data_IF_030987665271
#
_entry.id   IF_030987665271
#
_cell.length_a   1.000
_cell.length_b   1.000
_cell.length_c   1.000
_cell.angle_alpha   90.00
_cell.angle_beta   90.00
_cell.angle_gamma   90.00
#
_symmetry.space_group_name_H-M   'P 1'
#
loop_
_entity.id
_entity.type
_entity.pdbx_description
1 polymer ?
#
# COMPACT_ATOMS: atom_id res chain seq x y z
N UNK A 1 -2.61 -21.36 5.93
CA UNK A 1 -4.23 -21.75 6.15
C UNK A 1 -4.49 -22.34 7.37
N UNK A 2 -3.67 -22.46 8.78
CA UNK A 2 -4.26 -22.50 10.26
C UNK A 2 -4.67 -21.57 10.70
N UNK A 3 -4.44 -20.08 10.08
CA UNK A 3 -5.25 -18.92 11.08
C UNK A 3 -6.65 -18.83 10.04
N UNK A 4 -6.70 -18.90 9.16
CA UNK A 4 -7.82 -18.42 8.51
C UNK A 4 -9.11 -19.90 9.00
N UNK A 5 -9.19 -21.01 9.46
CA UNK A 5 -9.90 -21.56 10.19
C UNK A 5 -10.49 -21.31 11.23
N UNK A 6 -9.78 -20.39 11.98
CA UNK A 6 -10.67 -20.29 13.25
C UNK A 6 -11.52 -19.41 13.16
N UNK A 7 -11.60 -18.07 12.14
CA UNK A 7 -12.55 -17.17 11.78
C UNK A 7 -14.41 -17.93 11.83
N UNK A 8 -14.26 -18.92 11.45
CA UNK A 8 -15.43 -19.75 10.40
C UNK A 8 -16.53 -19.66 11.75
N UNK A 9 -15.93 -19.78 13.33
CA UNK A 9 -16.82 -20.35 14.52
C UNK A 9 -17.13 -18.87 15.43
N UNK A 10 -16.49 -17.89 14.97
CA UNK A 10 -16.67 -16.12 15.81
C UNK A 10 -17.82 -15.49 15.18
N UNK A 11 -18.71 -14.62 16.40
CA UNK A 11 -19.68 -14.01 16.01
C UNK A 11 -18.82 -13.03 15.04
N UNK A 12 -19.93 -12.18 14.78
CA UNK A 12 -19.69 -11.07 13.60
C UNK A 12 -18.83 -9.89 14.14
N UNK A 13 -18.92 -9.67 15.27
CA UNK A 13 -17.77 -8.66 16.00
C UNK A 13 -16.30 -9.34 15.93
N UNK A 14 -16.71 -10.26 16.24
CA UNK A 14 -15.56 -11.48 16.41
C UNK A 14 -14.93 -11.29 14.95
N UNK A 15 -14.94 -11.66 14.15
CA UNK A 15 -14.96 -11.77 12.59
C UNK A 15 -13.87 -10.61 12.09
N UNK A 16 -14.30 -9.71 12.51
CA UNK A 16 -13.85 -8.16 11.97
C UNK A 16 -12.71 -7.96 12.94
N UNK A 17 -12.44 -8.31 14.11
CA UNK A 17 -11.12 -8.57 14.90
C UNK A 17 -10.33 -9.19 14.59
N UNK A 18 -10.51 -10.25 14.02
CA UNK A 18 -9.99 -11.75 13.86
C UNK A 18 -9.27 -11.67 12.22
N UNK A 19 -10.29 -10.68 11.59
CA UNK A 19 -9.64 -10.03 10.26
C UNK A 19 -8.07 -8.88 10.51
N UNK A 20 -8.26 -8.55 11.51
CA UNK A 20 -7.38 -7.32 11.21
C UNK A 20 -5.79 -8.16 12.27
N UNK A 21 -6.25 -9.20 12.98
CA UNK A 21 -5.15 -9.99 13.21
C UNK A 21 -4.45 -10.29 12.67
N UNK A 22 -5.26 -10.99 11.61
CA UNK A 22 -4.42 -11.85 10.26
C UNK A 22 -3.51 -10.47 9.40
N UNK A 23 -4.01 -9.55 9.38
CA UNK A 23 -3.79 -7.99 8.37
C UNK A 23 -2.54 -7.64 9.18
N UNK A 24 -2.78 -7.59 10.62
CA UNK A 24 -1.29 -7.12 11.24
C UNK A 24 -0.20 -8.49 11.17
N UNK A 25 -0.62 -9.38 10.24
CA UNK A 25 0.94 -10.12 10.30
C UNK A 25 1.30 -10.21 9.30
N UNK A 26 0.43 -9.64 8.30
CA UNK A 26 1.16 -9.32 6.98
C UNK A 26 2.22 -8.19 7.02
N UNK A 27 3.33 -8.55 6.62
CA UNK A 27 4.32 -7.60 6.41
C UNK A 27 4.25 -6.80 4.97
N UNK A 28 3.66 -5.47 4.68
CA UNK A 28 4.05 -4.63 3.64
C UNK A 28 5.83 -4.65 2.89
N UNK A 29 5.86 -4.57 1.80
CA UNK A 29 6.56 -4.92 1.07
C UNK A 29 7.77 -5.93 1.59
N UNK A 30 7.07 -6.72 1.82
CA UNK A 30 8.19 -8.41 2.62
C UNK A 30 8.74 -9.12 1.51
N UNK A 31 9.39 -8.73 0.08
CA UNK A 31 10.51 -9.16 -0.63
C UNK A 31 10.98 -7.68 -0.94
N UNK A 32 10.89 -6.56 -0.65
CA UNK A 32 11.92 -5.60 -0.87
C UNK A 32 12.65 -5.44 0.85
N UNK A 33 14.25 -5.72 0.92
CA UNK A 33 14.72 -5.74 2.01
C UNK A 33 16.23 -5.32 1.64
N UNK A 34 16.85 -4.68 2.79
CA UNK A 34 16.24 -4.00 4.02
C UNK A 34 15.66 -3.23 3.85
N UNK A 35 13.92 -3.01 4.62
CA UNK A 35 12.90 -2.04 4.85
C UNK A 35 13.01 -1.54 6.65
N UNK A 36 13.48 -0.24 7.03
CA UNK A 36 13.87 0.08 8.26
C UNK A 36 12.37 0.12 9.02
N UNK A 37 11.13 0.95 7.95
CA UNK A 37 10.30 1.41 8.99
C UNK A 37 8.84 0.38 8.57
N UNK A 38 9.69 -0.58 8.34
CA UNK A 38 8.34 -1.98 7.85
C UNK A 38 7.00 -2.19 8.54
N UNK A 39 6.02 -1.75 8.07
CA UNK A 39 4.51 -1.61 8.39
C UNK A 39 4.10 -3.26 7.89
N UNK A 40 3.00 -3.29 8.57
CA UNK A 40 2.25 -4.08 8.28
C UNK A 40 0.67 -3.66 7.34
N UNK A 41 -0.20 -4.73 6.67
CA UNK A 41 -1.13 -4.11 6.10
C UNK A 41 -2.40 -3.53 6.81
N UNK A 42 -2.80 -3.91 8.13
CA UNK A 42 -3.83 -3.27 8.46
C UNK A 42 -3.15 -2.01 9.19
N UNK A 43 -1.91 -1.62 9.88
CA UNK A 43 -1.34 -0.18 9.84
C UNK A 43 -1.65 0.65 9.22
N UNK A 44 -1.12 0.10 6.98
CA UNK A 44 -1.29 0.77 6.18
C UNK A 44 -2.99 1.34 6.08
N UNK A 45 -4.14 0.47 6.76
CA UNK A 45 -5.09 0.57 6.43
C UNK A 45 -5.90 1.75 7.48
N UNK A 46 -4.90 1.68 8.73
CA UNK A 46 -5.19 2.58 9.87
C UNK A 46 -5.05 4.04 8.78
N UNK A 47 -3.68 3.91 8.31
CA UNK A 47 -3.00 5.22 7.82
C UNK A 47 -4.50 5.97 6.81
N UNK A 48 -4.02 4.72 5.81
CA UNK A 48 -5.49 5.73 4.37
C UNK A 48 -6.66 5.82 4.95
N UNK A 49 -7.25 5.23 6.19
CA UNK A 49 -8.38 5.53 6.66
C UNK A 49 -7.93 7.06 7.18
N UNK A 50 -7.20 7.26 8.27
CA UNK A 50 -6.58 8.34 8.92
C UNK A 50 -6.54 9.59 7.83
N UNK A 51 -5.98 9.27 6.83
CA UNK A 51 -5.55 10.12 5.36
C UNK A 51 -7.15 10.99 4.98
N UNK A 52 -7.83 9.96 4.77
CA UNK A 52 -9.17 10.35 4.52
C UNK A 52 -10.22 10.94 4.74
N UNK A 53 -9.99 10.34 6.86
CA UNK A 53 -10.83 11.69 7.66
C UNK A 53 -9.87 12.73 7.40
N UNK A 54 -9.23 12.88 7.40
CA UNK A 54 -7.87 14.31 7.44
C UNK A 54 -8.91 15.07 6.30
N UNK A 55 -8.90 14.63 5.09
CA UNK A 55 -9.37 15.43 4.21
C UNK A 55 -11.25 14.96 3.89
N UNK A 56 -12.03 14.71 4.53
CA UNK A 56 -13.24 14.99 4.87
C UNK A 56 -14.12 15.77 5.11
N UNK A 57 -13.74 16.84 5.65
CA UNK A 57 -14.21 18.35 5.56
C UNK A 57 -14.15 19.19 4.46
N UNK A 58 -12.55 18.33 3.58
CA UNK A 58 -12.65 19.62 2.33
C UNK A 58 -13.76 18.59 1.31
N UNK A 59 -13.71 17.63 1.19
CA UNK A 59 -14.23 16.76 0.62
C UNK A 59 -15.52 16.61 0.52
N UNK A 60 -16.14 16.81 1.96
CA UNK A 60 -17.97 17.16 1.76
C UNK A 60 -18.11 18.74 1.70
N UNK A 61 -17.36 19.44 1.45
CA UNK A 61 -17.81 20.51 0.85
C UNK A 61 -17.77 20.87 -0.47
N UNK A 62 -17.17 20.38 -0.98
CA UNK A 62 -17.33 20.14 -2.40
C UNK A 62 -17.97 18.93 -3.28
N UNK A 63 -18.46 17.90 -2.00
CA UNK A 63 -19.22 17.11 -2.57
C UNK A 63 -19.83 16.23 -1.70
N UNK A 64 -20.94 17.59 -1.03
CA UNK A 64 -21.93 16.92 0.05
C UNK A 64 -22.52 15.64 -0.23
N UNK A 65 -22.92 15.46 -1.09
CA UNK A 65 -23.48 13.63 -1.43
C UNK A 65 -22.33 12.91 -1.46
N UNK A 66 -21.31 12.80 -0.59
CA UNK A 66 -20.50 11.55 -0.29
C UNK A 66 -21.11 10.94 0.47
N UNK A 67 -20.98 9.71 0.30
CA UNK A 67 -21.52 8.63 1.13
C UNK A 67 -20.16 8.44 2.27
N UNK A 68 -20.15 9.07 3.44
CA UNK A 68 -19.01 8.63 4.39
C UNK A 68 -19.18 7.39 5.01
N UNK A 69 -20.49 6.80 5.21
CA UNK A 69 -19.93 5.37 5.51
C UNK A 69 -19.25 4.87 5.10
N UNK A 70 -19.59 4.82 3.30
CA UNK A 70 -18.92 3.47 2.37
C UNK A 70 -17.68 3.92 2.48
N UNK A 71 -17.48 5.24 2.51
CA UNK A 71 -16.08 6.31 2.36
C UNK A 71 -15.03 5.53 3.50
N UNK A 72 -15.47 5.54 4.97
CA UNK A 72 -14.81 4.79 5.91
C UNK A 72 -14.66 3.50 5.80
N UNK A 73 -15.68 2.90 5.26
CA UNK A 73 -15.34 1.35 5.34
C UNK A 73 -14.71 1.06 4.06
N UNK A 74 -14.30 1.31 2.71
CA UNK A 74 -13.28 1.09 1.88
C UNK A 74 -12.31 1.34 2.78
N UNK A 75 -12.03 2.77 3.19
CA UNK A 75 -10.57 2.16 3.73
C UNK A 75 -10.27 1.56 4.58
N UNK A 76 -11.41 1.47 5.75
CA UNK A 76 -11.21 0.35 6.32
C UNK A 76 -10.64 -1.27 5.94
N UNK A 77 -11.23 -1.67 4.43
CA UNK A 77 -10.64 -3.06 4.38
C UNK A 77 -10.29 -2.57 2.97
N UNK A 78 -9.89 -1.87 2.21
CA UNK A 78 -9.31 -2.23 0.70
C UNK A 78 -8.45 -3.30 0.53
N UNK A 79 -7.81 -3.59 1.51
CA UNK A 79 -6.61 -5.14 1.19
C UNK A 79 -6.61 -5.79 2.07
N UNK A 80 -8.30 -6.08 2.36
CA UNK A 80 -8.70 -7.38 3.15
C UNK A 80 -8.57 -8.89 2.46
N UNK A 81 -8.67 -8.31 0.85
CA UNK A 81 -8.32 -9.83 0.28
C UNK A 81 -7.21 -9.88 0.03
N UNK A 82 -6.23 -9.46 0.72
CA UNK A 82 -4.48 -9.97 1.31
C UNK A 82 -4.92 -10.92 1.85
N UNK A 83 -5.64 -11.32 2.89
CA UNK A 83 -5.57 -12.05 3.93
C UNK A 83 -5.51 -13.73 2.93
N UNK A 84 -6.12 -13.51 1.84
CA UNK A 84 -6.24 -14.91 0.68
C UNK A 84 -4.75 -15.19 0.42
N UNK A 85 -4.39 -14.17 -0.11
CA UNK A 85 -2.83 -14.09 -1.35
C UNK A 85 -1.78 -13.12 -0.51
N UNK A 86 -1.91 -13.34 0.61
CA UNK A 86 -0.66 -12.25 1.22
C UNK A 86 -0.51 -10.72 0.64
N UNK A 87 0.60 -10.27 0.67
CA UNK A 87 0.70 -9.21 0.13
C UNK A 87 1.08 -9.38 -1.69
N UNK A 88 0.22 -7.77 -2.12
CA UNK A 88 0.42 -7.93 -3.85
C UNK A 88 1.79 -8.20 -4.44
N UNK A 89 2.37 -8.79 -4.99
CA UNK A 89 3.50 -8.52 -5.98
C UNK A 89 3.80 -7.17 -6.57
N UNK A 90 4.85 -6.53 -6.10
CA UNK A 90 5.25 -5.40 -6.90
C UNK A 90 5.30 -5.50 -8.57
N UNK A 91 5.48 -4.49 -9.15
CA UNK A 91 5.02 -4.30 -10.54
C UNK A 91 4.82 -4.93 -12.00
N UNK A 92 6.03 -6.39 -11.81
CA UNK A 92 5.95 -7.27 -12.40
C UNK A 92 5.29 -8.34 -12.75
N UNK A 93 4.02 -8.02 -11.89
CA UNK A 93 3.04 -9.04 -12.23
C UNK A 93 2.19 -9.08 -13.98
N UNK A 94 1.72 -10.01 -14.77
CA UNK A 94 0.72 -10.05 -15.54
C UNK A 94 -0.54 -9.58 -15.12
N UNK A 95 -1.51 -8.58 -16.00
CA UNK A 95 -2.51 -8.16 -15.40
C UNK A 95 -3.06 -9.43 -15.41
N UNK A 96 -3.03 -10.46 -15.79
CA UNK A 96 -4.23 -11.51 -15.91
C UNK A 96 -4.07 -12.39 -14.51
N UNK A 97 -2.90 -12.50 -13.93
CA UNK A 97 -2.56 -13.33 -12.96
C UNK A 97 -2.86 -12.37 -11.52
N UNK A 98 -3.03 -10.95 -11.85
CA UNK A 98 -3.83 -10.62 -10.65
C UNK A 98 -5.39 -10.42 -10.50
N UNK A 99 -6.09 -10.25 -11.78
CA UNK A 99 -7.53 -10.37 -11.53
C UNK A 99 -7.97 -12.03 -11.78
N UNK A 100 -7.05 -12.96 -12.00
CA UNK A 100 -7.37 -14.45 -11.30
C UNK A 100 -7.33 -14.71 -10.05
N UNK A 101 -6.26 -14.04 -9.11
CA UNK A 101 -6.09 -13.91 -7.79
C UNK A 101 -6.94 -13.21 -7.36
N UNK A 102 -7.45 -12.01 -7.64
CA UNK A 102 -8.37 -11.37 -7.07
C UNK A 102 -9.77 -12.06 -7.38
N UNK A 103 -10.32 -12.57 -8.34
CA UNK A 103 -11.32 -13.20 -8.50
C UNK A 103 -11.36 -14.38 -7.79
N UNK A 104 -10.37 -15.14 -7.23
CA UNK A 104 -10.30 -16.13 -6.26
C UNK A 104 -10.88 -15.87 -5.30
N UNK A 105 -9.67 -14.94 -4.98
CA UNK A 105 -10.24 -14.35 -3.40
C UNK A 105 -11.71 -14.15 -3.14
N UNK A 106 -12.23 -13.02 -3.63
CA UNK A 106 -13.66 -12.42 -3.91
C UNK A 106 -14.59 -14.37 -4.04
N UNK A 107 -14.60 -15.19 -4.54
CA UNK A 107 -14.80 -16.32 -4.10
C UNK A 107 -14.99 -16.92 -2.75
N UNK A 108 -13.61 -16.74 -2.19
CA UNK A 108 -13.43 -17.15 -0.57
C UNK A 108 -14.35 -16.49 0.32
N UNK A 109 -14.71 -14.89 0.09
CA UNK A 109 -15.64 -14.35 1.09
C UNK A 109 -16.66 -15.05 1.34
N UNK A 110 -17.43 -16.25 0.91
CA UNK A 110 -18.63 -16.43 1.14
C UNK A 110 -17.96 -17.23 2.43
N UNK A 111 -19.03 -16.75 3.46
CA UNK A 111 -19.28 -17.41 4.84
C UNK A 111 -18.40 -17.07 5.79
N UNK A 112 -17.28 -16.52 5.23
CA UNK A 112 -16.16 -15.97 5.77
C UNK A 112 -16.17 -14.66 6.11
N UNK A 113 -16.59 -13.85 5.39
CA UNK A 113 -16.64 -12.29 5.33
C UNK A 113 -17.82 -11.68 5.71
N UNK A 114 -19.02 -12.10 6.46
CA UNK A 114 -20.23 -12.14 6.86
C UNK A 114 -19.93 -11.34 8.12
N UNK A 115 -19.62 -10.36 8.06
CA UNK A 115 -19.93 -9.25 9.15
C UNK A 115 -20.03 -7.80 8.67
N UNK A 116 -19.69 -6.39 9.48
CA UNK A 116 -20.28 -5.65 9.30
C UNK A 116 -19.19 -4.40 9.37
N UNK A 117 -18.47 -3.46 8.76
CA UNK A 117 -17.93 -2.35 8.46
C UNK A 117 -18.48 -1.61 8.29
N UNK A 118 -18.52 -0.27 9.53
CA UNK A 118 -18.89 0.71 9.69
C UNK A 118 -20.74 0.86 9.29
N UNK A 119 -21.22 0.11 9.63
CA UNK A 119 -22.94 -0.19 9.57
C UNK A 119 -23.21 -0.92 8.24
N UNK A 120 -22.13 -1.49 7.68
CA UNK A 120 -21.91 -2.30 6.14
C UNK A 120 -22.05 -3.43 5.87
N UNK A 121 -22.46 -4.29 5.15
CA UNK A 121 -22.04 -5.67 4.81
C UNK A 121 -20.70 -5.60 4.19
N UNK A 122 -19.74 -6.00 4.72
CA UNK A 122 -18.03 -5.96 4.56
C UNK A 122 -18.47 -6.67 3.30
N UNK A 123 -18.88 -7.92 2.57
CA UNK A 123 -18.95 -8.60 1.17
C UNK A 123 -19.42 -7.47 0.57
N UNK A 124 -20.06 -6.35 0.60
CA UNK A 124 -20.40 -5.59 -0.60
C UNK A 124 -19.41 -4.21 -0.49
N UNK A 125 -19.08 -3.98 0.21
CA UNK A 125 -18.03 -2.89 0.65
C UNK A 125 -16.96 -3.60 -0.38
N UNK A 126 -16.38 -4.74 0.06
CA UNK A 126 -15.78 -5.54 -0.89
C UNK A 126 -15.53 -5.45 -2.23
N UNK A 127 -16.65 -6.13 -2.72
CA UNK A 127 -17.39 -5.77 -4.03
C UNK A 127 -17.30 -4.63 -4.43
N UNK A 128 -17.84 -3.30 -4.33
CA UNK A 128 -17.73 -2.24 -4.64
C UNK A 128 -16.89 -1.45 -5.21
N UNK A 129 -15.75 -1.45 -3.77
CA UNK A 129 -14.47 -1.24 -3.88
C UNK A 129 -13.68 -1.86 -4.89
N UNK A 130 -13.82 -2.92 -5.35
CA UNK A 130 -13.40 -3.52 -6.53
C UNK A 130 -13.66 -3.55 -7.81
N UNK A 131 -15.22 -2.37 -7.98
CA UNK A 131 -15.54 -1.90 -9.11
C UNK A 131 -14.77 -0.73 -9.34
N UNK A 132 -14.40 0.32 -8.38
CA UNK A 132 -13.71 1.54 -8.32
C UNK A 132 -15.38 2.27 -9.22
N UNK A 133 -16.37 2.34 -9.10
CA UNK A 133 -16.67 3.31 -10.20
C UNK A 133 -17.48 4.27 -9.11
N UNK A 134 -17.27 4.68 -7.99
CA UNK A 134 -18.21 5.88 -7.34
C UNK A 134 -16.61 6.69 -6.44
N UNK A 135 -17.04 7.82 -6.35
CA UNK A 135 -16.30 8.68 -6.10
C UNK A 135 -15.17 8.22 -4.27
N UNK A 136 -16.54 7.40 -3.83
CA UNK A 136 -15.55 7.17 -2.41
C UNK A 136 -14.46 5.75 -2.70
N UNK A 137 -14.74 5.24 -3.37
CA UNK A 137 -13.50 3.83 -3.99
C UNK A 137 -12.47 4.48 -4.52
N UNK A 138 -12.59 5.33 -5.33
CA UNK A 138 -11.64 6.71 -6.20
C UNK A 138 -10.84 7.05 -5.06
N UNK A 139 -11.46 8.08 -3.84
CA UNK A 139 -11.37 8.62 -3.13
C UNK A 139 -9.87 7.75 -2.00
N UNK A 140 -10.45 6.47 -1.72
CA UNK A 140 -9.43 5.95 -1.13
C UNK A 140 -8.38 5.13 -2.31
N UNK A 141 -8.67 4.57 -2.96
CA UNK A 141 -7.97 4.38 -4.45
C UNK A 141 -6.67 5.10 -4.07
N UNK A 142 -6.95 6.40 -4.68
CA UNK A 142 -5.88 7.42 -4.60
C UNK A 142 -4.87 7.98 -3.17
N UNK A 143 -5.96 7.52 -1.87
CA UNK A 143 -4.97 7.43 -0.57
C UNK A 143 -3.99 6.32 -0.51
N UNK A 144 -4.96 5.23 -0.58
CA UNK A 144 -3.38 3.83 -0.86
C UNK A 144 -2.53 4.26 -1.49
N UNK A 145 -2.61 4.94 -2.74
CA UNK A 145 -1.25 5.16 -3.62
C UNK A 145 -0.42 6.12 -2.91
N UNK A 146 -1.25 7.47 -2.11
CA UNK A 146 -0.84 8.44 -1.53
C UNK A 146 0.14 7.64 -0.23
N UNK A 147 -0.52 6.79 0.61
CA UNK A 147 0.26 6.26 2.02
C UNK A 147 1.51 5.47 1.56
N UNK A 148 1.31 4.51 0.19
CA UNK A 148 2.38 4.03 -0.12
C UNK A 148 3.35 4.46 -1.08
N UNK A 149 3.10 6.13 -1.56
CA UNK A 149 4.18 6.84 -1.79
C UNK A 149 5.15 7.11 -0.64
N UNK A 150 4.68 7.98 0.59
CA UNK A 150 4.76 7.97 1.80
C UNK A 150 5.87 7.22 2.51
N UNK A 151 5.27 5.51 2.14
CA UNK A 151 6.30 4.77 2.96
C UNK A 151 7.73 4.39 1.83
N UNK A 152 7.39 4.84 0.99
CA UNK A 152 8.69 4.89 0.26
C UNK A 152 9.81 5.76 0.07
N UNK A 153 8.94 7.07 0.45
CA UNK A 153 9.77 8.33 0.70
C UNK A 153 10.06 8.45 1.88
N UNK A 154 9.72 7.86 2.76
CA UNK A 154 10.68 8.16 4.51
C UNK A 154 12.03 7.02 4.38
N UNK A 155 11.60 5.55 3.67
CA UNK A 155 12.70 4.52 3.31
C UNK A 155 13.59 5.33 2.49
N UNK A 156 13.68 6.20 1.36
CA UNK A 156 14.68 6.73 0.90
C UNK A 156 15.18 7.82 1.23
N UNK A 157 14.61 8.95 2.01
CA UNK A 157 14.63 9.72 3.04
C UNK A 157 15.87 8.91 4.11
N UNK A 158 15.62 7.81 4.48
CA UNK A 158 16.72 7.03 5.41
C UNK A 158 17.81 6.57 4.94
N UNK A 159 18.47 6.92 3.45
CA UNK A 159 19.04 6.49 2.35
C UNK A 159 18.72 5.19 1.76
N UNK A 160 17.25 4.47 2.19
CA UNK A 160 17.31 3.23 1.49
C UNK A 160 16.96 2.95 -0.12
N UNK A 161 18.44 3.19 -1.03
CA UNK A 161 17.98 3.21 -2.53
C UNK A 161 16.93 2.47 -3.09
N UNK A 162 16.63 1.00 -2.50
CA UNK A 162 15.77 -0.03 -3.18
C UNK A 162 14.43 0.46 -3.16
N UNK A 163 13.83 1.53 -2.66
CA UNK A 163 12.84 2.20 -2.38
C UNK A 163 12.63 3.22 -3.41
N UNK A 164 13.86 3.60 -4.40
CA UNK A 164 13.36 4.71 -5.43
C UNK A 164 12.68 4.03 -6.76
N UNK A 165 12.83 2.40 -7.00
CA UNK A 165 11.98 2.61 -7.85
C UNK A 165 9.95 2.64 -7.17
N UNK A 166 9.97 1.63 -6.17
CA UNK A 166 8.69 2.17 -5.27
C UNK A 166 8.24 3.54 -5.07
N UNK A 167 8.95 4.34 -4.88
CA UNK A 167 8.72 5.88 -4.80
C UNK A 167 8.12 6.22 -6.40
N UNK A 168 9.12 6.05 -7.02
CA UNK A 168 9.04 6.50 -8.24
C UNK A 168 7.69 6.20 -8.98
N UNK A 169 7.40 4.51 -9.23
CA UNK A 169 5.96 4.08 -9.36
C UNK A 169 4.85 4.77 -8.59
N UNK A 170 4.62 5.04 -7.48
CA UNK A 170 3.69 5.41 -6.42
C UNK A 170 3.05 7.05 -7.62
N UNK A 171 4.52 7.62 -7.38
CA UNK A 171 4.42 9.02 -7.97
C UNK A 171 3.58 9.03 -9.40
N UNK A 172 4.12 7.98 -9.91
CA UNK A 172 3.55 7.76 -11.85
C UNK A 172 2.46 7.29 -11.65
N UNK A 173 1.92 6.55 -10.65
CA UNK A 173 0.52 6.03 -10.48
C UNK A 173 -0.24 7.25 -10.34
N UNK A 174 0.04 7.85 -9.43
CA UNK A 174 -1.12 8.81 -8.43
C UNK A 174 -1.40 9.93 -9.76
N UNK A 175 -0.24 10.32 -10.17
CA UNK A 175 -0.58 11.57 -11.78
C UNK A 175 -1.36 10.43 -12.91
N UNK A 176 -1.17 8.82 -13.05
CA UNK A 176 -1.97 8.27 -13.61
C UNK A 176 -3.42 8.32 -13.55
N UNK A 177 -3.76 8.26 -12.05
CA UNK A 177 -4.64 8.23 -11.62
C UNK A 177 -5.84 9.63 -10.96
N UNK A 178 -5.11 10.32 -11.71
CA UNK A 178 -5.48 11.93 -12.13
C UNK A 178 -6.36 11.62 -13.51
N UNK A 179 -5.94 11.04 -14.12
CA UNK A 179 -6.97 10.68 -15.68
C UNK A 179 -7.94 9.40 -15.51
N UNK A 180 -7.56 8.48 -14.64
CA UNK A 180 -7.70 7.24 -15.21
C UNK A 180 -9.36 7.16 -13.23
N UNK A 181 -9.23 7.98 -12.77
CA UNK A 181 -10.46 7.62 -12.44
C UNK A 181 -11.21 9.31 -11.95
N UNK A 182 -12.23 9.29 -13.03
CA UNK A 182 -13.15 9.99 -13.58
C UNK A 182 -13.87 10.97 -11.90
N UNK A 183 -14.38 10.64 -11.43
CA UNK A 183 -15.19 11.36 -10.38
C UNK A 183 -13.96 12.01 -9.52
N UNK A 184 -12.93 11.40 -9.31
CA UNK A 184 -11.74 12.36 -8.57
C UNK A 184 -11.17 13.13 -8.81
N UNK A 185 -11.56 13.80 -10.41
CA UNK A 185 -10.82 14.87 -10.93
C UNK A 185 -11.97 15.98 -10.60
N UNK A 186 -12.81 16.01 -9.24
CA UNK A 186 -13.77 16.91 -9.14
C UNK A 186 -12.87 17.58 -7.76
N UNK A 187 -12.15 16.95 -6.98
CA UNK A 187 -10.97 16.92 -6.08
C UNK A 187 -9.70 17.69 -6.31
N UNK A 188 -9.12 17.12 -7.02
CA UNK A 188 -8.04 17.23 -7.65
C UNK A 188 -7.59 18.84 -7.99
N UNK A 189 -6.16 19.27 -7.27
CA UNK A 189 -5.57 20.42 -7.65
C UNK A 189 -6.74 21.76 -7.18
N UNK A 190 -7.28 21.35 -6.26
CA UNK A 190 -8.84 22.08 -5.50
C UNK A 190 -7.68 22.66 -3.81
N UNK A 191 -6.57 22.63 -4.00
CA UNK A 191 -5.92 23.32 -2.76
C UNK A 191 -5.42 22.29 -1.25
N UNK A 192 -6.10 20.78 -1.16
CA UNK A 192 -5.62 19.91 -0.10
C UNK A 192 -4.75 19.19 -0.58
N UNK A 193 -3.83 19.02 0.45
CA UNK A 193 -2.41 18.32 0.68
C UNK A 193 -2.22 16.54 -0.07
N UNK A 194 -3.36 16.26 0.15
CA UNK A 194 -3.60 14.92 -0.06
C UNK A 194 -3.81 14.51 -1.57
N UNK A 195 -4.69 15.59 -2.17
CA UNK A 195 -5.09 15.38 -3.90
C UNK A 195 -4.24 16.73 -4.46
N UNK A 196 -3.01 17.23 -3.53
CA UNK A 196 -2.34 17.41 -4.69
C UNK A 196 -0.75 16.48 -4.64
N UNK A 197 -0.32 16.06 -6.09
CA UNK A 197 0.83 15.29 -6.01
C UNK A 197 2.14 16.12 -6.17
N UNK A 198 3.02 15.36 -5.04
CA UNK A 198 3.90 16.10 -4.39
C UNK A 198 5.33 16.04 -5.68
N UNK A 199 5.95 17.06 -6.29
CA UNK A 199 7.19 17.25 -6.91
C UNK A 199 7.90 16.48 -6.61
N UNK A 200 8.79 15.50 -6.94
CA UNK A 200 10.01 14.45 -6.35
C UNK A 200 10.97 16.05 -7.16
N UNK A 201 11.77 16.36 -5.84
CA UNK A 201 13.01 17.59 -6.06
C UNK A 201 14.15 16.65 -6.66
N UNK A 202 15.08 16.97 -7.65
CA UNK A 202 16.34 16.18 -8.20
C UNK A 202 17.07 15.55 -7.11
N UNK A 203 17.17 16.40 -5.73
CA UNK A 203 17.93 15.89 -4.67
C UNK A 203 17.25 14.54 -3.78
N UNK A 204 16.08 14.44 -4.01
CA UNK A 204 15.33 13.19 -3.56
C UNK A 204 16.11 12.37 -4.28
N UNK A 205 16.11 12.39 -5.73
CA UNK A 205 16.08 11.46 -6.66
C UNK A 205 17.88 11.14 -6.91
N UNK A 206 18.34 12.32 -6.33
CA UNK A 206 20.47 12.30 -6.54
C UNK A 206 20.69 12.22 -5.28
N UNK A 207 20.15 12.37 -3.96
CA UNK A 207 20.68 11.86 -2.52
C UNK A 207 21.40 10.24 -2.50
N UNK A 208 22.35 10.38 -2.99
CA UNK A 208 23.30 8.77 -2.14
C UNK A 208 23.95 9.31 -0.78
N UNK A 209 23.37 9.92 -0.04
CA UNK A 209 23.64 10.36 0.84
C UNK A 209 23.81 8.92 2.03
N UNK A 210 25.10 8.88 2.45
CA UNK A 210 25.19 7.61 3.60
C UNK A 210 25.07 8.72 4.87
N UNK A 211 23.31 8.07 5.19
CA UNK A 211 23.16 8.82 6.21
C UNK A 211 23.06 7.83 7.70
N UNK A 212 23.58 8.77 8.26
CA UNK A 212 24.41 7.77 10.31
C UNK A 212 23.53 6.92 10.87
N UNK A 213 22.49 6.47 10.76
CA UNK A 213 22.18 5.33 11.43
C UNK A 213 22.08 4.28 10.67
N UNK A 214 22.56 4.27 9.29
CA UNK A 214 23.02 3.02 8.56
C UNK A 214 24.13 2.64 8.85
N UNK A 215 25.34 3.13 9.22
CA UNK A 215 26.86 2.97 9.36
C UNK A 215 26.30 2.39 10.84
N UNK A 216 25.91 2.78 11.94
CA UNK A 216 25.52 2.59 13.33
C UNK A 216 24.85 0.57 12.97
N UNK A 217 23.58 0.70 12.69
CA UNK A 217 22.82 -0.79 12.29
C UNK A 217 24.19 -2.12 11.54
N UNK A 218 24.89 -1.13 10.19
CA UNK A 218 25.46 -1.79 9.32
C UNK A 218 26.56 -2.63 10.04
N UNK A 219 27.34 -1.83 11.14
CA UNK A 219 28.54 -1.78 12.38
C UNK A 219 27.67 -3.23 12.84
N UNK A 220 26.48 -2.48 13.30
CA UNK A 220 25.91 -3.65 14.60
C UNK A 220 25.23 -4.61 14.06
N UNK A 221 24.84 -4.90 12.70
CA UNK A 221 24.66 -6.12 12.29
C UNK A 221 26.06 -7.26 11.65
N UNK A 222 26.74 -6.10 10.90
CA UNK A 222 27.74 -6.90 10.60
C UNK A 222 28.55 -7.30 11.39
N UNK A 223 28.31 -7.42 12.95
CA UNK A 223 29.38 -7.85 13.94
C UNK A 223 28.26 -9.36 14.29
N UNK A 224 27.08 -9.60 13.87
CA UNK A 224 26.56 -10.38 14.33
C UNK A 224 25.48 -11.34 13.68
N UNK A 225 26.09 -11.32 12.28
CA UNK A 225 24.64 -12.01 10.99
C UNK A 225 25.26 -13.02 10.12
N UNK A 226 24.96 -14.17 9.73
CA UNK A 226 25.48 -14.94 8.58
C UNK A 226 26.08 -14.09 7.44
N UNK A 227 26.81 -14.97 6.84
CA UNK A 227 27.37 -14.49 5.53
C UNK A 227 26.54 -14.08 4.30
N UNK A 228 25.27 -14.81 4.37
CA UNK A 228 24.06 -14.87 3.12
C UNK A 228 23.85 -13.26 3.19
N UNK A 229 23.47 -12.91 4.23
CA UNK A 229 23.12 -11.59 4.39
C UNK A 229 24.47 -10.26 3.96
N UNK A 230 25.40 -10.40 4.49
CA UNK A 230 26.69 -9.97 4.02
C UNK A 230 26.92 -9.94 3.16
N UNK A 231 26.29 -10.87 2.38
CA UNK A 231 27.06 -10.92 0.68
C UNK A 231 25.89 -10.11 -0.19
N UNK A 232 24.60 -10.43 0.46
CA UNK A 232 23.01 -10.01 -0.38
C UNK A 232 23.15 -8.39 -0.13
N UNK A 233 24.12 -7.36 0.88
CA UNK A 233 24.07 -6.13 0.85
C UNK A 233 25.24 -5.65 0.22
N UNK A 234 26.38 -6.29 -0.11
CA UNK A 234 27.91 -6.13 -0.85
C UNK A 234 27.38 -6.44 -2.46
N UNK A 235 27.29 -7.23 -2.60
CA UNK A 235 26.85 -7.71 -4.31
C UNK A 235 26.11 -6.60 -4.99
N UNK A 236 25.30 -6.23 -4.37
CA UNK A 236 24.32 -5.32 -5.44
C UNK A 236 24.54 -3.68 -5.84
N UNK A 237 25.91 -3.45 -5.05
CA UNK A 237 26.91 -2.62 -5.20
C UNK A 237 27.42 -2.40 -6.85
N UNK A 238 28.24 -4.03 -6.84
CA UNK A 238 28.57 -4.32 -8.15
C UNK A 238 27.73 -4.85 -9.11
N UNK A 239 26.76 -5.21 -9.40
CA UNK A 239 25.94 -5.30 -10.23
C UNK A 239 24.90 -4.22 -10.60
N UNK A 240 24.52 -3.25 -9.99
CA UNK A 240 23.93 -1.94 -10.36
C UNK A 240 24.97 -0.90 -11.54
N UNK A 241 26.59 -1.72 -10.83
CA UNK A 241 27.58 -0.06 -11.97
C UNK A 241 27.39 -0.65 -13.46
N UNK A 242 26.42 -2.18 -14.22
CA UNK A 242 27.23 -2.98 -15.33
C UNK A 242 26.40 -3.17 -15.88
N UNK A 243 24.54 -2.55 -15.64
CA UNK A 243 23.81 -2.63 -16.25
C UNK A 243 22.86 -1.06 -17.72
N UNK A 244 24.46 -0.02 -17.91
CA UNK A 244 24.84 0.68 -18.70
C UNK A 244 25.51 0.34 -19.66
N UNK A 245 24.38 0.57 -20.79
CA UNK A 245 24.76 -0.11 -22.22
C UNK A 245 25.30 -1.35 -22.97
N UNK A 246 24.13 -1.88 -22.99
CA UNK A 246 23.86 -2.89 -24.37
C UNK A 246 22.35 -2.89 -24.16
N UNK A 247 21.64 -1.82 -25.18
CA UNK A 247 20.45 -1.95 -25.56
C UNK A 247 20.36 -0.93 -26.66
N UNK A 248 20.99 -0.22 -26.86
CA UNK A 248 20.34 0.87 -28.13
C UNK A 248 21.40 1.10 -29.03
N UNK A 249 21.42 0.10 -29.90
CA UNK A 249 21.24 0.12 -31.06
C UNK A 249 20.09 -1.12 -32.27
#
# INVERSE_FOLDING_TARGET
>A
MKRVLKIKEMGHRNKYEASREILQAIQRYRRIRPMFYRSNVYLHEQRVLALVNMALPFIQEREPGIDVPMLRAFAMTHDDLEMYYGEERAPHEAPDDREIRRGRALRSLNGRYEFEVNGMPAKIVQLRYGLQGDLESQVVKYADHFDNMGEAMHEVHAGNDLFREPLLFNVSALRVERTRLPQLTRLLDQGHLLFDVPELSEDILAQRKPYSPYDFWRSALSKNEDPYVRNSLVERKEYAGEREIRGAI
#
